data_IF_320219880451
#
_entry.id   IF_320219880451
#
_cell.length_a   1.000
_cell.length_b   1.000
_cell.length_c   1.000
_cell.angle_alpha   90.00
_cell.angle_beta   90.00
_cell.angle_gamma   90.00
#
_symmetry.space_group_name_H-M   'P 1'
#
loop_
_entity.id
_entity.type
_entity.pdbx_description
1 polymer ?
#
# COMPACT_ATOMS: atom_id res chain seq x y z
N UNK A 1 -26.99 23.97 -9.88
CA UNK A 1 -26.05 22.99 -10.65
C UNK A 1 -25.98 22.36 -11.44
N UNK A 2 -25.79 22.42 -12.68
CA UNK A 2 -26.27 21.40 -13.89
C UNK A 2 -25.26 21.06 -14.15
N UNK A 3 -25.19 19.67 -13.72
CA UNK A 3 -23.38 19.04 -13.91
C UNK A 3 -23.91 17.94 -15.54
N UNK A 4 -23.05 18.78 -16.09
CA UNK A 4 -22.48 18.04 -17.53
C UNK A 4 -21.70 16.59 -17.71
N UNK A 5 -22.31 15.61 -17.74
CA UNK A 5 -21.15 14.12 -17.72
C UNK A 5 -21.13 13.84 -19.32
N UNK A 6 -19.98 14.70 -19.72
CA UNK A 6 -19.48 14.51 -21.19
C UNK A 6 -18.60 12.69 -21.12
N UNK A 7 -19.27 11.76 -21.12
CA UNK A 7 -18.60 10.75 -21.18
C UNK A 7 -18.24 10.44 -23.33
N UNK A 8 -17.24 10.50 -23.54
CA UNK A 8 -16.65 9.58 -24.82
C UNK A 8 -16.99 8.70 -25.28
N UNK A 9 -17.82 8.06 -25.94
CA UNK A 9 -18.14 7.00 -26.20
C UNK A 9 -17.65 6.90 -27.20
N UNK A 10 -16.99 5.94 -27.85
CA UNK A 10 -15.93 5.51 -28.96
C UNK A 10 -17.44 4.77 -29.62
N UNK A 11 -17.65 5.38 -30.97
CA UNK A 11 -18.60 4.48 -31.97
C UNK A 11 -20.15 4.33 -31.95
N UNK A 12 -20.95 4.62 -32.92
CA UNK A 12 -22.36 5.22 -32.48
C UNK A 12 -23.18 3.70 -33.39
N UNK A 13 -22.48 2.53 -32.81
CA UNK A 13 -23.29 1.54 -33.31
C UNK A 13 -24.12 0.45 -32.10
N UNK A 14 -24.13 0.58 -30.80
CA UNK A 14 -24.53 0.35 -29.98
C UNK A 14 -25.95 1.16 -29.23
N UNK A 15 -26.67 0.77 -29.78
CA UNK A 15 -28.28 1.58 -29.92
C UNK A 15 -28.70 0.97 -28.29
N UNK A 16 -28.96 2.24 -27.65
CA UNK A 16 -29.64 1.75 -26.11
C UNK A 16 -30.71 1.06 -26.59
N UNK A 17 -31.27 -0.09 -25.98
CA UNK A 17 -32.38 -0.46 -25.98
C UNK A 17 -33.06 -0.60 -24.27
N UNK A 18 -33.59 1.13 -24.23
CA UNK A 18 -34.36 0.97 -23.38
C UNK A 18 -35.43 0.66 -22.76
N UNK A 19 -34.91 -0.83 -22.44
CA UNK A 19 -36.54 -1.89 -21.63
C UNK A 19 -36.56 -1.15 -20.73
N UNK A 20 -38.18 -0.94 -20.47
CA UNK A 20 -39.02 -0.63 -19.82
C UNK A 20 -39.20 -0.21 -17.87
N UNK A 21 -37.73 -1.27 -17.36
CA UNK A 21 -37.43 -0.92 -15.69
C UNK A 21 -36.57 -0.53 -15.08
N UNK A 22 -37.11 0.64 -14.45
CA UNK A 22 -35.66 1.39 -13.63
C UNK A 22 -34.14 1.24 -14.04
N UNK A 23 -34.06 2.67 -14.90
CA UNK A 23 -33.21 2.80 -15.11
C UNK A 23 -31.43 2.43 -14.61
N UNK A 24 -31.37 1.55 -14.73
CA UNK A 24 -29.65 0.95 -14.18
C UNK A 24 -28.92 1.45 -15.31
N UNK A 25 -27.85 2.49 -15.02
CA UNK A 25 -26.67 2.76 -15.38
C UNK A 25 -26.06 1.95 -15.56
N UNK A 26 -24.56 1.35 -16.36
CA UNK A 26 -24.02 0.39 -16.66
C UNK A 26 -22.72 0.87 -15.69
N UNK A 27 -21.68 -0.07 -15.47
CA UNK A 27 -20.95 -0.01 -14.32
C UNK A 27 -19.77 1.24 -14.80
N UNK A 28 -19.41 1.23 -16.37
CA UNK A 28 -18.49 1.99 -16.69
C UNK A 28 -19.22 3.76 -16.41
N UNK A 29 -20.39 3.71 -16.39
CA UNK A 29 -21.19 4.98 -16.19
C UNK A 29 -21.17 5.33 -14.23
N UNK A 30 -21.75 4.05 -13.71
CA UNK A 30 -21.58 4.63 -12.18
C UNK A 30 -20.11 5.14 -11.58
N UNK A 31 -18.55 4.01 -12.12
CA UNK A 31 -17.33 3.99 -12.14
C UNK A 31 -16.73 6.07 -13.12
N UNK A 32 -17.79 6.30 -13.87
CA UNK A 32 -17.12 7.86 -14.11
C UNK A 32 -17.51 8.58 -13.02
N UNK A 33 -18.89 8.39 -12.40
CA UNK A 33 -19.64 9.39 -11.43
C UNK A 33 -18.89 9.46 -9.81
N UNK A 34 -18.61 8.07 -9.77
CA UNK A 34 -18.25 7.91 -8.29
C UNK A 34 -16.57 8.38 -8.26
N UNK A 35 -15.86 8.54 -9.21
CA UNK A 35 -14.53 8.98 -9.88
C UNK A 35 -14.50 10.31 -9.41
N UNK A 36 -15.53 10.81 -10.28
CA UNK A 36 -15.73 12.56 -9.61
C UNK A 36 -15.73 13.12 -8.45
N UNK A 37 -17.04 11.64 -7.86
CA UNK A 37 -17.14 12.31 -6.29
C UNK A 37 -15.69 12.13 -5.44
N UNK A 38 -14.65 11.37 -5.86
CA UNK A 38 -13.75 10.86 -4.82
C UNK A 38 -12.73 11.35 -5.53
N UNK A 39 -12.47 12.47 -5.80
CA UNK A 39 -11.42 12.89 -6.16
C UNK A 39 -10.64 13.65 -4.90
N UNK A 40 -11.25 13.65 -3.82
CA UNK A 40 -11.06 14.46 -2.64
C UNK A 40 -11.07 13.03 -1.55
N UNK A 41 -10.38 13.07 -0.45
CA UNK A 41 -9.95 11.69 0.66
C UNK A 41 -11.67 11.63 1.10
N UNK A 42 -12.82 11.32 0.29
CA UNK A 42 -13.73 11.01 1.07
C UNK A 42 -14.50 9.43 0.74
N UNK A 43 -13.56 8.82 1.53
CA UNK A 43 -13.91 7.68 1.36
C UNK A 43 -15.02 6.96 2.37
N UNK A 44 -15.65 7.97 3.20
CA UNK A 44 -16.73 7.54 4.03
C UNK A 44 -17.98 7.47 3.14
N UNK A 45 -17.64 8.00 2.11
CA UNK A 45 -19.02 7.75 1.31
C UNK A 45 -19.48 6.49 0.54
N UNK A 46 -18.07 5.83 0.16
CA UNK A 46 -18.55 4.72 -0.11
C UNK A 46 -18.62 3.40 0.22
N UNK A 47 -18.70 3.54 1.87
CA UNK A 47 -19.56 2.98 2.73
C UNK A 47 -21.29 2.98 2.66
N UNK A 48 -21.47 4.43 2.45
CA UNK A 48 -23.09 4.59 2.43
C UNK A 48 -23.57 3.63 1.11
N UNK A 49 -23.31 4.22 0.08
CA UNK A 49 -22.99 3.36 -1.71
C UNK A 49 -23.36 2.04 -1.43
N UNK A 50 -22.48 1.66 -0.78
CA UNK A 50 -22.61 0.12 -0.63
C UNK A 50 -23.33 -0.45 0.35
N UNK A 51 -24.33 0.11 0.73
CA UNK A 51 -25.63 -0.40 1.05
C UNK A 51 -26.57 0.00 0.17
N UNK A 52 -26.59 0.54 -0.87
CA UNK A 52 -27.97 0.85 -1.35
C UNK A 52 -28.05 -0.11 -2.55
N UNK A 53 -27.52 -1.14 -3.03
CA UNK A 53 -27.47 -2.19 -4.13
C UNK A 53 -26.24 -2.95 -4.25
N UNK A 54 -26.35 -3.97 -4.45
CA UNK A 54 -24.95 -5.14 -5.40
C UNK A 54 -24.41 -4.19 -5.96
N UNK A 55 -25.25 -3.86 -6.90
CA UNK A 55 -23.82 -2.90 -8.18
C UNK A 55 -22.93 -2.48 -7.51
N UNK A 56 -23.99 -1.33 -6.19
CA UNK A 56 -22.65 -0.15 -6.00
C UNK A 56 -22.29 -0.85 -4.90
N UNK A 57 -21.98 -1.77 -4.30
CA UNK A 57 -21.28 -2.38 -3.74
C UNK A 57 -19.88 -3.08 -4.41
N UNK A 58 -20.26 -4.06 -5.63
CA UNK A 58 -19.44 -4.47 -6.48
C UNK A 58 -18.62 -3.17 -6.82
N UNK A 59 -18.93 -2.26 -7.57
CA UNK A 59 -18.49 -0.94 -8.39
C UNK A 59 -17.70 -0.22 -6.66
N UNK A 60 -17.72 -0.03 -5.83
CA UNK A 60 -17.23 0.52 -4.15
C UNK A 60 -16.35 -0.24 -4.05
N UNK A 61 -16.48 -1.43 -3.93
CA UNK A 61 -15.19 -2.23 -3.46
C UNK A 61 -13.93 -2.45 -4.86
N UNK A 62 -14.34 -2.22 -6.01
CA UNK A 62 -13.31 -1.77 -6.86
C UNK A 62 -12.31 -0.34 -6.28
N UNK A 63 -12.80 0.27 -6.10
CA UNK A 63 -12.05 1.63 -5.47
C UNK A 63 -11.59 1.62 -4.71
N UNK A 64 -11.71 0.32 -3.43
CA UNK A 64 -10.70 0.07 -2.12
C UNK A 64 -9.19 -0.24 -2.72
N UNK A 65 -8.45 0.62 -2.90
CA UNK A 65 -6.92 0.73 -3.17
C UNK A 65 -5.79 0.10 -1.95
N UNK A 66 -6.54 0.12 -0.75
CA UNK A 66 -5.74 0.41 0.64
C UNK A 66 -7.00 -0.06 1.55
N UNK A 67 -6.12 -1.09 2.77
CA UNK A 67 -7.32 -1.32 3.96
C UNK A 67 -6.25 -1.12 5.09
N UNK A 68 -6.46 -0.62 6.33
CA UNK A 68 -6.43 -0.63 7.47
C UNK A 68 -6.65 -2.02 8.14
N UNK A 69 -6.29 -2.59 8.77
CA UNK A 69 -5.90 -4.08 9.56
C UNK A 69 -6.18 -3.86 10.60
N UNK A 70 -7.46 -4.57 11.51
CA UNK A 70 -7.21 -4.66 12.97
C UNK A 70 -7.19 -5.93 13.63
N UNK A 71 -6.86 -6.37 14.81
CA UNK A 71 -7.76 -7.61 15.46
C UNK A 71 -8.83 -8.09 14.70
N UNK A 72 -9.60 -6.96 15.36
CA UNK A 72 -10.84 -7.15 14.93
C UNK A 72 -11.62 -7.62 13.85
N UNK A 73 -10.78 -7.34 12.63
CA UNK A 73 -11.06 -7.64 11.39
C UNK A 73 -10.28 -9.45 10.92
N UNK A 74 -10.01 -9.81 12.04
CA UNK A 74 -8.82 -10.95 11.81
C UNK A 74 -10.48 -12.30 11.06
N UNK A 75 -11.64 -12.48 11.69
CA UNK A 75 -12.50 -13.54 11.61
C UNK A 75 -12.51 -13.32 9.72
N UNK A 76 -12.73 -12.24 9.62
CA UNK A 76 -13.07 -11.45 7.92
C UNK A 76 -11.93 -11.53 6.83
N UNK A 77 -10.88 -11.50 7.28
CA UNK A 77 -9.31 -11.32 6.26
C UNK A 77 -9.86 -12.41 5.05
N UNK A 78 -9.89 -13.09 4.73
CA UNK A 78 -10.12 -14.28 3.69
C UNK A 78 -11.37 -14.09 3.01
N UNK A 79 -12.17 -13.45 3.76
CA UNK A 79 -13.65 -12.74 2.59
C UNK A 79 -13.22 -11.72 1.98
N UNK A 80 -12.76 -10.46 2.97
CA UNK A 80 -11.79 -9.27 2.59
C UNK A 80 -10.76 -9.01 1.21
N UNK A 81 -9.82 -10.13 1.40
CA UNK A 81 -9.21 -10.34 0.50
C UNK A 81 -9.80 -10.62 -1.18
N UNK A 82 -10.46 -11.79 -0.82
CA UNK A 82 -11.19 -11.60 -1.62
C UNK A 82 -12.30 -10.96 -2.88
N UNK A 83 -12.96 -9.98 -1.64
CA UNK A 83 -13.75 -9.18 -2.01
C UNK A 83 -12.85 -7.60 -2.97
N UNK A 84 -11.88 -7.78 -2.20
CA UNK A 84 -11.27 -6.34 -2.52
C UNK A 84 -10.02 -6.38 -3.22
N UNK A 85 -10.34 -6.75 -4.85
CA UNK A 85 -9.26 -7.52 -5.64
C UNK A 85 -8.50 -6.12 -6.17
N UNK A 86 -8.70 -4.58 -5.73
CA UNK A 86 -7.83 -4.08 -6.57
C UNK A 86 -6.88 -3.37 -5.04
N UNK A 87 -7.16 -4.01 -4.12
CA UNK A 87 -5.83 -4.11 -3.04
C UNK A 87 -4.34 -3.58 -3.24
N UNK A 88 -4.21 -3.15 -3.21
CA UNK A 88 -2.30 -2.73 -3.36
C UNK A 88 -1.37 -2.25 -1.56
N UNK A 89 -2.19 -1.69 -1.05
CA UNK A 89 -1.73 -1.19 0.04
C UNK A 89 -2.34 -1.75 1.50
N UNK A 90 -1.93 -2.08 2.61
CA UNK A 90 -2.24 -2.99 3.48
C UNK A 90 -1.26 -1.56 4.65
N UNK A 91 -2.20 -1.71 5.79
CA UNK A 91 -1.94 -0.72 6.97
C UNK A 91 -2.14 -1.98 8.14
N UNK A 92 -1.23 -2.39 8.57
CA UNK A 92 -1.23 -3.06 9.99
C UNK A 92 -0.16 -2.31 10.90
N UNK A 93 -0.35 -0.95 11.45
CA UNK A 93 0.14 -0.16 12.29
C UNK A 93 -1.01 -0.36 13.62
N UNK A 94 -2.00 -0.83 13.83
CA UNK A 94 -2.86 -1.35 14.98
C UNK A 94 -2.84 -2.72 15.24
N UNK A 95 -2.41 -3.47 14.36
CA UNK A 95 -2.47 -5.41 14.44
C UNK A 95 -1.53 -5.73 15.05
N UNK A 96 -2.13 -6.47 16.31
CA UNK A 96 -1.57 -6.35 17.38
C UNK A 96 -1.09 -8.54 17.52
N UNK A 97 -2.33 -9.47 16.70
CA UNK A 97 -2.05 -10.51 16.85
C UNK A 97 -0.51 -10.72 15.61
N UNK A 98 -0.73 -12.24 15.88
CA UNK A 98 0.43 -12.89 14.79
C UNK A 98 0.30 -12.33 13.34
N UNK A 99 1.30 -11.47 12.71
CA UNK A 99 1.25 -11.08 11.23
C UNK A 99 2.54 -11.73 10.47
N UNK A 100 3.22 -12.95 11.14
CA UNK A 100 3.73 -13.75 10.13
C UNK A 100 3.03 -14.57 9.78
N UNK A 101 1.98 -15.70 10.54
CA UNK A 101 1.25 -16.24 10.06
C UNK A 101 -0.32 -15.52 9.30
N UNK A 102 -0.41 -14.48 9.61
CA UNK A 102 -1.23 -13.41 8.27
C UNK A 102 -0.85 -13.29 7.31
N UNK A 103 0.76 -12.91 7.33
CA UNK A 103 1.30 -12.54 5.49
C UNK A 103 1.25 -13.52 4.82
N UNK A 104 1.51 -14.90 5.97
CA UNK A 104 1.97 -16.20 4.62
C UNK A 104 -0.04 -16.12 4.17
N UNK A 105 -0.73 -16.20 4.74
CA UNK A 105 -2.11 -16.15 4.11
C UNK A 105 -2.26 -15.18 3.35
N UNK A 106 -2.10 -14.40 3.69
CA UNK A 106 -2.33 -12.88 2.58
C UNK A 106 -1.74 -13.28 1.30
N UNK A 107 -0.49 -13.66 1.20
CA UNK A 107 0.41 -13.45 0.13
C UNK A 107 0.35 -15.09 -0.81
N UNK A 108 -0.22 -15.74 -0.02
CA UNK A 108 -1.17 -17.19 -1.18
C UNK A 108 -2.05 -16.72 -1.72
N UNK A 109 -2.66 -15.41 -1.40
CA UNK A 109 -3.96 -15.37 -2.70
C UNK A 109 -3.18 -14.46 -3.99
N UNK A 110 -3.45 -15.68 -5.18
CA UNK A 110 -3.29 -14.85 -6.83
C UNK A 110 -3.38 -13.79 -7.15
N UNK A 111 -4.66 -13.09 -6.78
CA UNK A 111 -4.97 -11.80 -7.19
C UNK A 111 -4.56 -11.10 -6.37
N UNK A 112 -3.87 -10.79 -5.50
CA UNK A 112 -3.58 -9.44 -4.65
C UNK A 112 -2.36 -8.98 -5.19
N UNK A 113 -1.80 -7.74 -5.62
CA UNK A 113 -0.56 -7.39 -5.64
C UNK A 113 -0.31 -6.05 -5.12
N UNK A 114 0.05 -6.37 -3.91
CA UNK A 114 0.62 -5.60 -2.64
C UNK A 114 1.64 -5.18 -2.83
N UNK A 115 1.65 -3.65 -3.44
CA UNK A 115 3.10 -2.73 -3.45
C UNK A 115 3.27 -1.90 -2.57
N UNK A 116 2.35 -1.78 -1.28
CA UNK A 116 2.56 -1.04 0.23
C UNK A 116 2.55 -1.38 1.19
N UNK A 117 3.11 -1.69 2.19
CA UNK A 117 2.59 -2.13 3.43
C UNK A 117 3.37 -1.48 4.64
N UNK A 118 2.41 -0.80 5.52
CA UNK A 118 2.67 -0.35 7.15
C UNK A 118 2.82 -1.75 8.03
N UNK A 119 3.65 -1.57 8.19
CA UNK A 119 3.73 -2.38 10.01
C UNK A 119 4.27 -2.17 11.25
N UNK A 120 3.24 -2.86 12.22
CA UNK A 120 3.26 -2.71 13.52
C UNK A 120 4.88 -2.40 14.26
N UNK A 121 4.38 -2.86 15.22
CA UNK A 121 5.88 -2.47 16.19
C UNK A 121 7.46 -3.67 15.82
N UNK A 122 6.93 -4.54 15.18
CA UNK A 122 7.82 -5.62 14.86
C UNK A 122 7.51 -6.08 13.44
N UNK A 123 8.95 -6.21 13.26
CA UNK A 123 9.10 -6.83 11.73
C UNK A 123 9.09 -8.16 11.29
N UNK A 124 7.62 -8.82 10.59
CA UNK A 124 7.64 -10.15 10.92
C UNK A 124 8.68 -10.99 10.07
N UNK A 125 9.40 -12.25 11.22
CA UNK A 125 10.70 -12.40 10.89
C UNK A 125 10.12 -13.69 9.24
N UNK A 126 9.57 -14.05 9.42
CA UNK A 126 9.45 -15.53 8.57
C UNK A 126 7.92 -14.80 7.23
N UNK A 127 7.02 -14.72 7.65
CA UNK A 127 5.83 -13.91 7.50
C UNK A 127 6.37 -13.16 5.53
N UNK A 128 7.25 -12.30 5.83
CA UNK A 128 7.68 -11.38 4.96
C UNK A 128 8.65 -12.53 4.03
N UNK A 129 10.30 -12.80 4.64
CA UNK A 129 11.17 -13.88 3.72
C UNK A 129 10.60 -14.85 3.42
N UNK A 130 9.28 -15.39 3.65
CA UNK A 130 9.16 -17.00 3.01
C UNK A 130 8.41 -17.01 2.18
N UNK A 131 8.12 -15.69 1.46
CA UNK A 131 7.25 -15.17 0.23
C UNK A 131 7.48 -14.59 -0.64
N UNK A 132 8.90 -14.58 -0.60
CA UNK A 132 9.83 -13.70 -2.11
C UNK A 132 9.12 -12.62 -2.25
N UNK A 133 8.28 -12.02 -1.93
CA UNK A 133 7.31 -10.89 -2.47
C UNK A 133 8.04 -9.76 -2.79
N UNK A 134 8.07 -9.95 -4.42
CA UNK A 134 8.30 -8.93 -5.75
C UNK A 134 8.09 -8.32 -5.76
N UNK A 135 6.82 -7.46 -5.54
CA UNK A 135 5.87 -6.54 -5.74
C UNK A 135 6.56 -5.26 -4.89
N UNK A 136 6.85 -5.88 -3.81
CA UNK A 136 6.86 -4.50 -2.86
C UNK A 136 7.78 -3.16 -3.06
N UNK A 137 7.03 -2.02 -3.18
CA UNK A 137 7.57 -0.95 -3.70
C UNK A 137 7.97 0.16 -2.31
N UNK A 138 6.61 -0.20 -1.66
CA UNK A 138 6.91 1.08 -0.12
C UNK A 138 6.60 0.34 1.12
N UNK A 139 7.50 0.27 1.79
CA UNK A 139 7.21 -0.56 3.36
C UNK A 139 8.07 1.14 3.97
N UNK A 140 6.57 0.92 5.30
CA UNK A 140 6.89 1.40 6.59
C UNK A 140 6.59 0.82 7.53
N UNK A 141 8.13 1.18 8.44
CA UNK A 141 7.75 0.54 9.68
C UNK A 141 8.06 1.41 10.78
N UNK A 142 7.25 1.06 12.14
CA UNK A 142 6.48 1.97 12.82
C UNK A 142 7.37 1.63 14.48
N UNK A 143 8.10 2.49 14.98
CA UNK A 143 8.20 1.84 16.42
C UNK A 143 9.56 1.68 16.99
N UNK A 144 9.57 1.37 18.54
CA UNK A 144 11.19 1.05 19.38
C UNK A 144 12.06 -0.33 18.73
N UNK A 145 10.94 -1.27 18.32
CA UNK A 145 11.30 -2.35 18.18
C UNK A 145 12.16 -2.94 17.43
N UNK A 146 12.55 -2.28 16.46
CA UNK A 146 13.19 -2.33 14.76
C UNK A 146 14.54 -2.41 15.07
N UNK A 147 15.17 -3.53 15.33
CA UNK A 147 16.39 -3.13 15.19
C UNK A 147 17.54 -3.72 14.26
N UNK A 148 18.79 -3.64 14.09
CA UNK A 148 19.42 -4.20 12.82
C UNK A 148 19.70 -5.39 12.45
N UNK A 149 18.78 -6.58 13.22
CA UNK A 149 18.66 -7.88 12.60
C UNK A 149 16.97 -7.84 11.82
N UNK A 150 16.25 -7.14 12.15
CA UNK A 150 15.02 -6.56 11.51
C UNK A 150 15.73 -6.01 10.14
N UNK A 151 16.20 -5.22 9.81
CA UNK A 151 16.99 -4.61 8.77
C UNK A 151 17.59 -5.61 8.02
N UNK A 152 18.34 -6.42 8.37
CA UNK A 152 18.74 -7.64 7.29
C UNK A 152 18.09 -8.37 6.83
N UNK A 153 16.50 -8.60 7.36
CA UNK A 153 15.57 -8.99 6.57
C UNK A 153 15.26 -8.22 5.20
N UNK A 154 14.85 -7.08 5.67
CA UNK A 154 15.11 -6.09 4.82
C UNK A 154 15.52 -5.94 3.43
N UNK A 155 15.36 -7.32 2.21
CA UNK A 155 15.95 -7.80 1.27
C UNK A 155 14.90 -7.56 0.11
N UNK A 156 14.07 -6.59 -0.42
CA UNK A 156 13.32 -6.35 -1.43
C UNK A 156 13.30 -5.37 -2.62
N UNK A 157 13.89 -6.46 -3.87
CA UNK A 157 14.59 -6.09 -5.22
C UNK A 157 14.09 -4.86 -5.81
N UNK A 158 12.73 -4.57 -5.50
CA UNK A 158 11.57 -3.19 -6.07
C UNK A 158 11.38 -2.57 -5.27
N UNK A 159 11.83 -2.28 -3.98
CA UNK A 159 11.49 -1.65 -3.12
C UNK A 159 12.09 -0.13 -3.64
N UNK A 160 11.38 1.14 -4.12
CA UNK A 160 11.57 2.11 -4.05
C UNK A 160 11.30 3.24 -2.52
N UNK A 161 10.99 2.90 -1.52
CA UNK A 161 10.63 4.01 -0.53
C UNK A 161 10.58 2.46 0.85
N UNK A 162 11.70 3.50 1.87
CA UNK A 162 11.68 3.11 3.33
C UNK A 162 11.22 3.53 3.92
N UNK A 163 9.94 3.57 5.18
CA UNK A 163 10.55 4.50 6.03
C UNK A 163 10.75 4.00 7.16
N UNK A 164 11.37 4.43 8.05
CA UNK A 164 11.54 4.07 9.44
C UNK A 164 11.35 5.10 10.49
N UNK A 165 9.62 4.95 11.05
CA UNK A 165 9.62 6.18 11.94
C UNK A 165 9.47 5.49 13.77
N UNK A 166 10.55 6.84 14.08
CA UNK A 166 10.76 6.53 15.59
C UNK A 166 11.96 4.96 15.31
N UNK A 167 12.33 4.13 14.76
CA UNK A 167 13.04 3.77 15.21
C UNK A 167 14.56 3.41 15.43
N UNK A 168 14.18 3.99 17.16
CA UNK A 168 15.76 4.15 17.40
C UNK A 168 16.82 3.62 17.70
N UNK A 169 16.62 2.14 17.60
CA UNK A 169 17.77 1.10 17.68
C UNK A 169 18.74 0.59 16.45
N UNK A 170 18.32 1.54 15.78
CA UNK A 170 18.85 1.25 14.19
C UNK A 170 20.01 1.90 14.29
N UNK A 171 20.87 1.08 13.99
CA UNK A 171 22.25 1.63 13.19
C UNK A 171 22.87 1.86 12.42
N UNK A 172 23.84 2.92 11.67
CA UNK A 172 24.04 2.85 10.34
C UNK A 172 24.27 1.64 9.83
N UNK A 173 24.80 0.90 10.20
CA UNK A 173 25.50 -0.91 9.95
C UNK A 173 24.32 -1.36 9.13
N UNK A 174 23.20 -1.13 10.01
CA UNK A 174 21.77 -2.06 9.71
C UNK A 174 21.08 -0.91 8.06
N UNK A 175 21.34 0.43 8.23
CA UNK A 175 20.42 1.08 7.34
C UNK A 175 21.64 0.56 5.69
N UNK A 176 22.79 0.56 5.96
CA UNK A 176 23.77 0.29 5.09
C UNK A 176 23.39 -1.21 4.21
N UNK A 177 23.50 -2.27 5.26
CA UNK A 177 22.67 -3.54 4.47
C UNK A 177 21.58 -2.79 3.75
N UNK A 178 20.89 -2.17 4.09
CA UNK A 178 19.30 -1.96 3.24
C UNK A 178 19.99 -1.54 1.89
N UNK A 179 20.29 -0.58 1.99
CA UNK A 179 20.76 0.11 0.61
C UNK A 179 21.83 -0.67 -0.11
N UNK A 180 22.62 -1.56 0.51
CA UNK A 180 23.55 -2.38 -0.69
C UNK A 180 22.32 -3.52 -1.10
N UNK A 181 21.72 -3.91 -0.37
CA UNK A 181 20.88 -5.42 -1.06
C UNK A 181 19.04 -4.85 -1.47
N UNK A 182 18.71 -3.37 -1.46
CA UNK A 182 17.65 -2.74 -1.83
C UNK A 182 18.03 -1.61 -2.89
N UNK A 183 18.36 -2.58 -4.15
CA UNK A 183 18.95 -1.80 -5.24
C UNK A 183 18.30 -0.83 -5.82
N UNK A 184 16.54 -1.03 -5.65
CA UNK A 184 16.05 0.09 -6.91
C UNK A 184 15.84 1.31 -5.94
N UNK A 185 16.45 1.45 -4.08
CA UNK A 185 15.84 2.14 -3.26
C UNK A 185 16.14 3.86 -3.82
N UNK A 186 15.27 4.72 -3.83
CA UNK A 186 15.12 5.63 -4.13
C UNK A 186 15.17 6.80 -2.89
N UNK A 187 14.39 6.55 -1.78
CA UNK A 187 13.84 7.39 -0.62
C UNK A 187 14.02 6.05 0.53
N UNK A 188 14.73 6.60 1.29
CA UNK A 188 14.73 6.13 2.68
C UNK A 188 14.95 7.18 3.49
N UNK A 189 13.82 6.79 4.30
CA UNK A 189 13.27 7.71 5.83
C UNK A 189 13.90 7.50 7.33
N UNK A 190 14.53 8.22 8.02
CA UNK A 190 15.03 7.61 8.95
C UNK A 190 14.58 8.72 10.12
N UNK A 191 13.75 8.60 11.34
CA UNK A 191 13.95 9.57 11.78
C UNK A 191 14.43 9.31 13.10
N UNK A 192 15.25 10.22 13.58
CA UNK A 192 16.27 10.08 14.92
C UNK A 192 16.83 11.52 15.32
N UNK A 193 16.39 11.60 16.30
CA UNK A 193 16.92 13.41 17.10
C UNK A 193 17.93 12.53 17.87
N UNK A 194 19.23 12.85 17.44
CA UNK A 194 20.73 13.58 18.15
C UNK A 194 21.60 13.59 16.78
N UNK A 195 22.06 14.82 16.74
CA UNK A 195 23.05 14.95 16.24
C UNK A 195 23.37 14.75 14.79
N UNK A 196 23.65 15.50 14.03
CA UNK A 196 23.86 16.29 13.11
C UNK A 196 25.38 15.42 12.06
N UNK A 197 26.11 14.22 12.88
CA UNK A 197 27.49 13.61 12.09
C UNK A 197 26.80 12.10 11.34
N UNK A 198 25.61 11.54 11.66
CA UNK A 198 25.19 10.70 10.58
C UNK A 198 24.47 10.86 9.18
N UNK A 199 23.72 11.65 8.87
CA UNK A 199 23.64 12.38 7.80
C UNK A 199 24.80 12.16 6.29
N UNK A 200 26.08 12.75 6.99
CA UNK A 200 26.91 12.96 6.26
C UNK A 200 27.82 11.67 5.39
N UNK A 201 27.03 10.28 5.98
CA UNK A 201 28.10 8.89 5.53
C UNK A 201 27.02 8.10 4.94
N UNK A 202 25.73 8.63 4.69
CA UNK A 202 24.92 7.56 4.12
C UNK A 202 25.06 8.64 2.63
N UNK A 203 25.03 9.57 2.75
CA UNK A 203 25.47 11.03 1.55
C UNK A 203 27.05 10.23 1.18
N UNK A 204 27.76 10.53 1.94
CA UNK A 204 29.05 10.18 0.99
C UNK A 204 29.43 8.82 0.66
N UNK A 205 28.36 7.59 1.13
CA UNK A 205 28.83 6.01 0.66
C UNK A 205 27.93 6.40 -0.71
N UNK A 206 26.83 7.22 -0.81
CA UNK A 206 25.80 7.03 -2.48
C UNK A 206 26.36 7.82 -3.43
N UNK A 207 27.49 9.10 -2.78
CA UNK A 207 28.52 9.76 -3.61
C UNK A 207 29.63 8.44 -4.49
N UNK A 208 29.81 7.82 -3.34
CA UNK A 208 31.01 7.45 -3.51
C UNK A 208 30.71 5.84 -4.31
N UNK A 209 29.59 5.34 -4.64
CA UNK A 209 29.44 4.26 -5.21
C UNK A 209 28.42 4.72 -6.41
N UNK A 210 28.50 5.85 -7.19
CA UNK A 210 27.44 6.40 -8.15
C UNK A 210 26.04 6.02 -8.33
N UNK A 211 25.37 5.71 -7.00
CA UNK A 211 24.43 5.36 -6.52
C UNK A 211 23.26 6.38 -6.62
N UNK A 212 23.82 7.42 -6.42
CA UNK A 212 23.39 9.41 -5.72
C UNK A 212 22.32 9.78 -6.91
N UNK A 213 22.09 9.43 -8.12
CA UNK A 213 21.48 9.77 -9.29
C UNK A 213 19.97 9.65 -9.18
N UNK A 214 19.31 9.29 -7.84
CA UNK A 214 17.61 8.84 -7.60
C UNK A 214 17.45 8.75 -6.33
N UNK A 215 18.40 8.85 -5.05
CA UNK A 215 18.19 8.87 -4.11
C UNK A 215 18.03 9.80 -3.01
N UNK A 216 16.86 10.11 -2.87
CA UNK A 216 16.07 11.29 -1.92
C UNK A 216 16.33 10.85 -0.69
N UNK A 217 16.96 11.75 0.29
CA UNK A 217 16.87 10.92 1.71
C UNK A 217 16.41 12.14 2.19
N UNK A 218 15.08 12.05 3.27
CA UNK A 218 14.70 12.85 3.43
C UNK A 218 14.52 12.95 4.52
N UNK A 219 14.96 13.49 6.23
CA UNK A 219 15.30 13.82 7.79
C UNK A 219 14.20 13.98 8.39
#
# INVERSE_FOLDING_TARGET
MKINITCSLKSPQQMMVLDSAGSYLPDECWNCILKSFFKDDRRRYLNSLSLVSKQLLSITDSFRFSLTVYDQTHPFFGHLFKRFTNLTSLDFSHYTCDLDALLVQIFCFPSLNITSLKLPERIPTYGLLSQNITTLVSLTCSKNFVDNYDLLLICFPMLLHLILEHCNDVTEKGLKHVVENCINLRELRHCYSKSDMRIQMVEEYLLKEDKEANMILLL
#
